data_IF_102962109206
#
_entry.id   IF_102962109206
#
_cell.length_a   1.000
_cell.length_b   1.000
_cell.length_c   1.000
_cell.angle_alpha   90.00
_cell.angle_beta   90.00
_cell.angle_gamma   90.00
#
_symmetry.space_group_name_H-M   'P 1'
#
loop_
_entity.id
_entity.type
_entity.pdbx_description
1 polymer ?
#
# COMPACT_ATOMS: atom_id res chain seq x y z
N UNK A 1 -11.23 -8.88 19.61
CA UNK A 1 -9.76 -8.45 19.83
C UNK A 1 -9.11 -6.98 19.26
N UNK A 2 -8.66 -6.33 20.03
CA UNK A 2 -8.36 -5.10 19.30
C UNK A 2 -6.77 -5.00 19.68
N UNK A 3 -6.37 -4.63 17.92
CA UNK A 3 -4.61 -5.12 17.85
C UNK A 3 -4.19 -3.84 18.51
N UNK A 4 -4.70 -2.51 18.71
CA UNK A 4 -3.79 -1.54 19.43
C UNK A 4 -2.99 -0.83 18.31
N UNK A 5 -3.11 -1.04 16.92
CA UNK A 5 -1.60 -0.73 16.02
C UNK A 5 -1.99 1.08 15.79
N UNK A 6 -1.30 1.61 15.82
CA UNK A 6 -1.29 2.98 15.20
C UNK A 6 -1.36 3.12 13.93
N UNK A 7 -2.48 3.62 13.16
CA UNK A 7 -3.03 3.86 11.46
C UNK A 7 -2.21 5.29 11.12
N UNK A 8 -2.17 6.27 12.11
CA UNK A 8 -1.22 7.60 11.69
C UNK A 8 -0.02 7.61 11.51
N UNK A 9 0.84 6.66 10.58
CA UNK A 9 2.29 6.49 10.49
C UNK A 9 2.77 6.95 9.58
N UNK A 10 3.98 7.40 9.65
CA UNK A 10 4.44 7.15 8.29
C UNK A 10 4.69 6.19 7.06
N UNK A 11 4.91 5.18 7.65
CA UNK A 11 4.55 3.34 7.12
C UNK A 11 3.23 3.47 6.66
N UNK A 12 2.11 4.08 7.03
CA UNK A 12 0.62 3.72 6.29
C UNK A 12 0.43 5.07 5.02
N UNK A 13 1.62 5.86 5.13
CA UNK A 13 0.75 7.19 4.39
C UNK A 13 1.27 6.84 3.06
N UNK A 14 0.35 7.76 2.21
CA UNK A 14 0.95 7.39 0.45
C UNK A 14 2.42 7.72 0.31
N UNK A 15 2.66 9.55 1.12
CA UNK A 15 4.25 9.81 0.62
C UNK A 15 5.00 9.03 0.89
N UNK A 16 5.13 8.18 1.56
CA UNK A 16 5.96 8.14 2.24
C UNK A 16 7.00 6.90 1.53
N UNK A 17 8.12 7.48 0.98
CA UNK A 17 9.08 7.05 -0.21
C UNK A 17 10.70 7.01 0.55
N UNK A 18 11.10 5.44 0.37
CA UNK A 18 12.65 5.61 0.99
C UNK A 18 13.64 6.53 0.24
N UNK A 19 13.30 6.55 -0.76
CA UNK A 19 14.21 6.99 -1.67
C UNK A 19 13.99 8.67 -2.12
N UNK A 20 13.80 9.58 -1.12
CA UNK A 20 13.61 10.83 -1.01
C UNK A 20 14.27 11.60 0.46
N UNK A 21 14.21 11.99 0.42
CA UNK A 21 15.03 13.45 2.24
C UNK A 21 13.47 13.39 2.65
N UNK A 22 14.31 12.85 3.98
CA UNK A 22 13.37 12.05 5.18
C UNK A 22 12.08 11.20 5.21
N UNK A 23 12.27 10.20 3.58
CA UNK A 23 11.44 9.60 3.53
C UNK A 23 9.79 9.86 3.15
N UNK A 24 10.04 11.13 2.46
CA UNK A 24 8.75 11.55 2.52
C UNK A 24 8.84 12.47 1.19
N UNK A 25 7.66 12.50 0.41
CA UNK A 25 7.40 13.36 -1.05
C UNK A 25 7.33 14.26 -0.91
N UNK A 26 6.47 14.91 0.46
CA UNK A 26 6.08 16.07 0.56
C UNK A 26 6.89 16.88 1.25
N UNK A 27 6.81 18.14 1.48
CA UNK A 27 7.79 19.17 2.22
C UNK A 27 7.65 19.36 3.73
N UNK A 28 8.05 18.15 4.16
CA UNK A 28 7.36 18.35 5.79
C UNK A 28 8.61 19.27 6.93
N UNK A 29 7.84 19.74 7.73
CA UNK A 29 8.82 20.68 8.53
C UNK A 29 10.14 20.23 9.23
N UNK A 30 10.24 19.11 9.38
CA UNK A 30 11.23 17.94 10.48
C UNK A 30 10.98 16.73 10.34
N UNK A 31 12.02 15.93 9.83
CA UNK A 31 12.04 14.46 10.08
C UNK A 31 11.24 13.60 11.31
N UNK A 32 10.81 12.85 10.41
CA UNK A 32 10.27 11.82 11.66
C UNK A 32 10.97 10.59 11.69
N UNK A 33 11.59 10.81 13.11
CA UNK A 33 12.68 9.47 13.33
C UNK A 33 11.91 8.13 13.27
N UNK A 34 10.32 7.76 14.01
CA UNK A 34 10.30 6.90 13.95
C UNK A 34 8.85 6.55 13.01
N UNK A 35 9.24 5.96 12.06
CA UNK A 35 8.12 5.77 11.03
C UNK A 35 6.85 4.94 11.08
N UNK A 36 7.21 4.39 12.34
CA UNK A 36 5.62 3.39 12.59
C UNK A 36 4.95 3.86 13.65
N UNK A 37 5.32 4.37 14.54
CA UNK A 37 4.78 5.47 15.79
C UNK A 37 3.71 6.57 15.48
N UNK A 38 2.67 6.52 15.96
CA UNK A 38 2.12 7.93 15.74
C UNK A 38 2.92 8.90 15.55
N UNK A 39 2.38 9.59 14.32
CA UNK A 39 3.31 11.13 14.83
C UNK A 39 1.47 12.06 14.17
N UNK A 40 2.03 13.11 14.05
CA UNK A 40 0.85 14.99 13.71
C UNK A 40 1.14 15.13 12.52
N UNK A 41 1.90 14.33 11.29
CA UNK A 41 2.10 15.24 10.05
C UNK A 41 0.81 15.52 9.49
N UNK A 42 0.70 16.60 9.39
CA UNK A 42 -0.41 16.99 8.97
C UNK A 42 -0.51 16.67 7.04
N UNK A 43 0.56 16.77 6.72
CA UNK A 43 0.60 15.97 5.32
C UNK A 43 -0.28 14.84 5.38
N UNK A 44 -0.38 14.43 6.34
CA UNK A 44 -0.70 12.40 6.19
C UNK A 44 -1.68 11.87 5.37
N UNK A 45 -1.85 10.89 4.20
CA UNK A 45 -2.64 10.64 3.93
C UNK A 45 -2.44 8.74 3.48
N UNK A 46 -4.11 8.05 4.15
CA UNK A 46 -3.51 6.72 4.01
C UNK A 46 -3.53 6.60 2.52
N UNK A 47 -2.27 5.35 3.04
CA UNK A 47 -2.04 4.62 1.50
C UNK A 47 -3.65 3.56 1.28
N UNK A 48 -3.33 2.98 0.12
CA UNK A 48 -4.65 2.41 -0.06
C UNK A 48 -4.18 0.99 -0.57
N UNK A 49 -3.58 -0.06 -0.22
CA UNK A 49 -3.25 -0.95 -0.03
C UNK A 49 -4.29 -2.04 -0.99
N UNK A 50 -4.46 -2.36 -1.88
CA UNK A 50 -5.48 -3.56 -2.41
C UNK A 50 -4.80 -4.79 -2.22
N UNK A 51 -5.40 -5.70 -1.52
CA UNK A 51 -4.95 -6.79 -1.37
C UNK A 51 -5.33 -7.95 -2.57
N UNK A 52 -4.53 -8.14 -3.50
CA UNK A 52 -4.43 -9.22 -4.83
C UNK A 52 -4.96 -10.25 -4.60
N UNK A 53 -4.58 -10.71 -2.99
CA UNK A 53 -5.15 -12.22 -2.71
C UNK A 53 -6.70 -12.60 -2.45
N UNK A 54 -7.33 -10.96 -1.91
CA UNK A 54 -8.79 -11.45 -1.55
C UNK A 54 -9.25 -11.55 -2.74
N UNK A 55 -8.70 -11.18 -4.40
CA UNK A 55 -9.32 -11.57 -5.70
C UNK A 55 -9.47 -12.80 -6.36
N UNK A 56 -8.17 -13.96 -4.91
CA UNK A 56 -8.40 -15.44 -5.40
C UNK A 56 -9.33 -15.84 -5.53
N UNK A 57 -11.42 -15.70 -5.07
CA UNK A 57 -12.16 -16.37 -5.40
C UNK A 57 -12.45 -16.74 -6.90
N UNK A 58 -11.23 -16.04 -7.57
CA UNK A 58 -11.38 -16.21 -9.26
C UNK A 58 -10.31 -16.93 -9.55
N UNK A 59 -9.93 -17.70 -9.00
CA UNK A 59 -8.55 -18.09 -9.62
C UNK A 59 -9.41 -18.92 -11.18
N UNK A 60 -8.48 -19.13 -12.16
CA UNK A 60 -9.02 -20.33 -12.68
C UNK A 60 -9.32 -21.42 -12.37
N UNK A 61 -10.06 -22.13 -12.64
CA UNK A 61 -10.30 -23.47 -12.01
C UNK A 61 -9.68 -24.45 -13.22
N UNK A 62 -9.82 -24.16 -14.45
CA UNK A 62 -8.83 -25.05 -15.49
C UNK A 62 -7.48 -24.57 -16.35
N UNK A 63 -7.14 -25.31 -16.98
CA UNK A 63 -6.05 -24.78 -18.21
C UNK A 63 -6.35 -23.66 -18.92
N UNK A 64 -8.19 -23.92 -19.72
CA UNK A 64 -8.23 -23.27 -20.19
C UNK A 64 -8.37 -21.82 -19.53
N UNK A 65 -9.18 -22.04 -18.61
CA UNK A 65 -9.28 -20.73 -17.97
C UNK A 65 -8.31 -19.69 -18.04
N UNK A 66 -7.01 -20.82 -17.15
CA UNK A 66 -5.65 -19.67 -17.20
C UNK A 66 -5.11 -19.04 -18.30
N UNK A 67 -5.70 -20.11 -19.66
CA UNK A 67 -4.87 -19.50 -20.69
C UNK A 67 -6.18 -18.15 -21.05
N UNK A 68 -7.61 -18.39 -20.98
CA UNK A 68 -8.09 -17.36 -21.58
C UNK A 68 -8.08 -15.44 -20.29
N UNK A 69 -7.68 -16.01 -18.97
CA UNK A 69 -6.96 -15.17 -18.14
C UNK A 69 -5.84 -14.24 -18.46
N UNK A 70 -5.04 -14.98 -19.02
CA UNK A 70 -3.24 -14.61 -19.01
C UNK A 70 -3.54 -13.67 -20.57
N UNK A 71 -4.99 -14.21 -21.86
CA UNK A 71 -4.83 -13.58 -23.08
C UNK A 71 -5.46 -12.38 -22.53
N UNK A 72 -6.46 -11.74 -21.90
CA UNK A 72 -7.59 -11.18 -21.21
C UNK A 72 -6.42 -9.90 -20.98
N UNK A 73 -5.36 -10.29 -20.10
CA UNK A 73 -3.95 -9.43 -19.90
C UNK A 73 -3.65 -8.85 -20.59
N UNK A 74 -3.37 -8.87 -21.76
CA UNK A 74 -2.77 -8.65 -23.18
C UNK A 74 -3.73 -7.98 -23.85
N UNK A 75 -5.42 -8.04 -23.75
CA UNK A 75 -6.24 -7.51 -24.74
C UNK A 75 -5.90 -8.32 -26.02
N UNK A 76 -5.65 -9.79 -26.67
CA UNK A 76 -5.69 -10.26 -27.59
C UNK A 76 -7.26 -10.80 -27.85
#
# INVERSE_FOLDING_TARGET
MKCGADLHTCGNCRFFDTTTTWECRENIPARVANKHARNACTFFQPKVIKDLAADKARQPQTPDDARKAFDALFKK
#
